data_IF_223760487296
#
_entry.id   IF_223760487296
#
_cell.length_a   1.000
_cell.length_b   1.000
_cell.length_c   1.000
_cell.angle_alpha   90.00
_cell.angle_beta   90.00
_cell.angle_gamma   90.00
#
_symmetry.space_group_name_H-M   'P 1'
#
loop_
_entity.id
_entity.type
_entity.pdbx_description
1 polymer ?
#
# COMPACT_ATOMS: atom_id res chain seq x y z
N UNK A 1 2.98 -4.89 4.73
CA UNK A 1 3.95 -5.27 6.35
C UNK A 1 3.35 -6.32 6.77
N UNK A 2 4.26 -7.23 7.09
CA UNK A 2 3.16 -8.39 8.47
C UNK A 2 4.45 -8.37 9.38
N UNK A 3 3.85 -8.49 10.61
CA UNK A 3 4.80 -8.81 11.82
C UNK A 3 4.43 -10.02 12.62
N UNK A 4 5.62 -10.84 11.99
CA UNK A 4 5.68 -12.15 13.22
C UNK A 4 6.29 -11.78 14.68
N UNK A 5 4.99 -11.65 15.51
CA UNK A 5 6.01 -11.74 16.84
C UNK A 5 6.43 -12.70 17.85
N UNK A 6 6.46 -13.45 17.10
CA UNK A 6 7.53 -14.74 17.57
C UNK A 6 8.87 -14.80 17.41
N UNK A 7 9.31 -13.80 16.50
CA UNK A 7 10.77 -14.23 15.35
C UNK A 7 11.19 -12.82 15.37
N UNK A 8 10.50 -11.95 15.67
CA UNK A 8 10.71 -10.74 15.46
C UNK A 8 11.07 -10.12 14.50
N UNK A 9 10.52 -11.04 13.23
CA UNK A 9 10.63 -11.07 11.92
C UNK A 9 9.89 -10.20 11.25
N UNK A 10 9.68 -8.94 10.69
CA UNK A 10 9.03 -8.39 9.80
C UNK A 10 9.23 -8.29 7.84
N UNK A 11 7.84 -9.25 8.03
CA UNK A 11 7.85 -9.11 6.10
C UNK A 11 7.31 -8.30 5.47
N UNK A 12 7.77 -7.91 4.37
CA UNK A 12 7.21 -6.81 3.49
C UNK A 12 6.78 -7.44 1.95
N UNK A 13 5.91 -7.51 1.53
CA UNK A 13 5.18 -7.93 0.39
C UNK A 13 4.82 -6.60 -0.34
N UNK A 14 6.23 -6.79 -1.60
CA UNK A 14 5.69 -5.51 -2.64
C UNK A 14 4.88 -6.65 -3.64
N UNK A 15 3.59 -5.99 -3.93
CA UNK A 15 2.95 -6.86 -4.99
C UNK A 15 2.08 -5.80 -5.97
N UNK A 16 1.97 -6.13 -7.60
CA UNK A 16 1.37 -4.80 -8.14
C UNK A 16 -0.35 -5.30 -8.16
N UNK A 17 -1.20 -4.15 -8.66
CA UNK A 17 -1.94 -4.29 -8.81
C UNK A 17 -2.60 -3.94 -10.40
N UNK A 18 -3.86 -4.42 -10.51
CA UNK A 18 -4.52 -4.33 -12.01
C UNK A 18 -5.93 -3.99 -12.16
N UNK A 19 -6.22 -3.30 -12.57
CA UNK A 19 -7.59 -3.21 -13.27
C UNK A 19 -8.68 -3.55 -13.52
N UNK A 20 -9.42 -3.92 -12.24
CA UNK A 20 -10.85 -4.75 -12.50
C UNK A 20 -12.12 -4.33 -12.87
N UNK A 21 -12.42 -4.59 -14.11
CA UNK A 21 -13.37 -4.20 -14.65
C UNK A 21 -14.71 -3.84 -14.27
N UNK A 22 -14.69 -5.60 -14.12
CA UNK A 22 -16.26 -5.42 -13.36
C UNK A 22 -16.54 -4.97 -11.99
N UNK A 23 -15.24 -4.68 -11.16
CA UNK A 23 -15.43 -3.91 -9.86
C UNK A 23 -15.48 -2.68 -10.41
N UNK A 24 -14.85 -1.76 -11.63
CA UNK A 24 -14.40 -0.72 -11.69
C UNK A 24 -13.58 -0.12 -10.83
N UNK A 25 -12.64 -1.19 -10.30
CA UNK A 25 -11.86 -0.69 -9.33
C UNK A 25 -10.70 -1.29 -9.44
N UNK A 26 -9.36 -0.68 -8.96
CA UNK A 26 -7.99 -1.20 -8.76
C UNK A 26 -8.02 -2.19 -7.81
N UNK A 27 -7.53 -3.23 -7.49
CA UNK A 27 -7.16 -4.68 -6.90
C UNK A 27 -5.53 -4.99 -7.26
N UNK A 28 -5.31 -5.24 -5.89
CA UNK A 28 -4.10 -6.85 -5.68
C UNK A 28 -4.00 -8.00 -6.44
N UNK A 29 -3.26 -8.44 -7.08
CA UNK A 29 -3.56 -9.65 -7.82
C UNK A 29 -3.67 -10.56 -6.28
N UNK A 30 -3.90 -11.46 -6.36
CA UNK A 30 -4.14 -12.29 -4.93
C UNK A 30 -5.53 -11.57 -4.08
N UNK A 31 -5.71 -10.61 -4.26
CA UNK A 31 -6.24 -10.18 -3.87
C UNK A 31 -6.99 -10.78 -2.18
N UNK A 32 -7.85 -11.93 -2.30
CA UNK A 32 -8.62 -12.70 -1.51
C UNK A 32 -7.69 -13.02 -0.59
N UNK A 33 -6.39 -13.11 -0.83
CA UNK A 33 -5.04 -13.94 0.17
C UNK A 33 -5.37 -12.89 0.97
N UNK A 34 -4.67 -11.64 0.51
CA UNK A 34 -4.30 -10.38 0.95
C UNK A 34 -5.59 -9.93 1.79
N UNK A 35 -6.53 -9.83 1.47
CA UNK A 35 -7.87 -9.49 2.35
C UNK A 35 -7.68 -10.19 3.38
N UNK A 36 -7.68 -11.53 3.86
CA UNK A 36 -7.43 -11.86 4.81
C UNK A 36 -5.91 -11.93 5.89
N UNK A 37 -5.19 -11.40 5.42
CA UNK A 37 -4.00 -11.16 6.26
C UNK A 37 -3.85 -10.29 6.74
N UNK A 38 -3.53 -10.25 8.42
CA UNK A 38 -3.82 -8.59 8.91
C UNK A 38 -2.56 -8.32 8.59
N UNK A 39 -2.65 -7.03 8.55
CA UNK A 39 -1.26 -6.73 8.30
C UNK A 39 -1.31 -4.68 7.89
N UNK A 40 -0.46 -4.64 8.24
CA UNK A 40 -0.01 -2.87 7.36
C UNK A 40 0.14 -2.82 5.85
N UNK A 41 -1.37 -2.34 5.37
CA UNK A 41 -1.22 -2.19 4.19
C UNK A 41 -0.87 -1.01 3.77
N UNK A 42 0.06 -0.72 2.69
CA UNK A 42 0.55 0.77 1.80
C UNK A 42 -0.10 0.40 0.34
N UNK A 43 -0.79 1.75 0.28
CA UNK A 43 -1.28 2.05 -0.96
C UNK A 43 -0.02 3.11 -1.65
N UNK A 44 0.81 3.21 -2.75
CA UNK A 44 0.93 4.29 -3.69
C UNK A 44 0.07 4.68 -4.71
N UNK A 45 0.07 5.65 -4.60
CA UNK A 45 -0.07 6.68 -6.34
C UNK A 45 0.27 7.45 -6.67
N UNK A 46 0.40 7.45 -8.00
CA UNK A 46 0.96 8.85 -8.62
C UNK A 46 -0.03 9.41 -9.35
N UNK A 47 -0.63 10.86 -8.91
CA UNK A 47 -1.45 11.88 -9.85
C UNK A 47 -0.41 12.07 -11.42
N UNK A 48 -1.21 11.61 -12.38
CA UNK A 48 -0.36 11.45 -13.72
C UNK A 48 0.01 12.95 -14.25
N UNK A 49 -1.04 13.89 -13.76
CA UNK A 49 -1.20 15.19 -14.47
C UNK A 49 -0.04 16.05 -13.71
N UNK A 50 0.47 15.90 -12.30
CA UNK A 50 1.50 16.72 -12.17
C UNK A 50 2.44 15.53 -10.84
N UNK A 51 3.12 14.20 -11.78
CA UNK A 51 3.63 13.47 -11.58
C UNK A 51 4.08 13.17 -9.63
N UNK A 52 2.54 13.71 -9.03
CA UNK A 52 2.92 13.56 -7.92
C UNK A 52 2.29 12.27 -6.94
N UNK A 53 2.92 11.71 -6.05
CA UNK A 53 3.53 10.66 -4.96
C UNK A 53 2.52 10.90 -4.10
N UNK A 54 1.91 10.08 -3.66
CA UNK A 54 1.41 9.36 -1.98
C UNK A 54 1.46 8.54 -2.23
N UNK A 55 1.62 8.29 -0.63
CA UNK A 55 1.33 6.86 0.25
C UNK A 55 -0.03 7.59 1.03
N UNK A 56 -0.46 6.08 1.11
CA UNK A 56 -2.14 5.39 2.02
C UNK A 56 -1.82 4.68 2.86
N UNK A 57 -1.86 4.87 4.08
CA UNK A 57 -1.40 3.83 5.19
C UNK A 57 -2.77 3.20 5.86
N UNK A 58 -3.47 1.76 5.25
CA UNK A 58 -4.31 1.67 5.82
C UNK A 58 -3.63 0.25 6.90
N UNK A 59 -4.92 0.55 8.29
CA UNK A 59 -4.90 -0.27 8.83
C UNK A 59 -5.58 -1.99 9.16
N UNK A 60 -5.82 -2.48 8.24
CA UNK A 60 -6.56 -4.06 8.60
C UNK A 60 -7.90 -3.16 7.78
N UNK A 61 -9.29 -3.62 8.01
CA UNK A 61 -10.25 -3.28 7.39
C UNK A 61 -11.03 -1.81 8.39
N UNK A 62 -10.10 -1.30 9.39
CA UNK A 62 -10.42 -0.63 9.81
C UNK A 62 -10.41 1.10 8.91
N UNK A 63 -11.56 1.96 9.30
CA UNK A 63 -11.45 3.37 8.11
C UNK A 63 -10.58 4.63 8.59
N UNK A 64 -9.42 4.34 9.32
CA UNK A 64 -8.64 4.53 9.76
C UNK A 64 -7.24 4.75 8.59
N UNK A 65 -7.74 5.46 7.90
CA UNK A 65 -6.65 5.89 6.30
C UNK A 65 -5.89 6.98 7.04
N UNK A 66 -4.48 7.04 7.23
CA UNK A 66 -3.59 7.84 7.05
C UNK A 66 -3.22 8.11 5.62
N UNK A 67 -3.40 9.66 5.34
CA UNK A 67 -2.53 9.82 3.59
C UNK A 67 -1.38 10.70 3.85
N UNK A 68 -0.21 9.98 3.49
CA UNK A 68 1.06 10.96 3.55
C UNK A 68 1.43 11.11 2.09
N UNK A 69 2.01 12.33 2.32
CA UNK A 69 2.66 13.27 0.65
C UNK A 69 4.24 12.35 0.38
N UNK A 70 4.84 12.45 -0.84
CA UNK A 70 5.90 11.41 -0.66
C UNK A 70 6.57 12.51 -1.88
N UNK A 71 7.78 12.63 -1.47
CA UNK A 71 8.78 13.49 -2.10
C UNK A 71 9.81 11.91 -2.61
N UNK A 72 10.31 11.76 -3.90
CA UNK A 72 11.28 11.12 -3.94
C UNK A 72 12.44 12.01 -4.34
N UNK A 73 13.66 12.04 -4.26
CA UNK A 73 15.22 12.73 -3.94
C UNK A 73 15.92 11.84 -4.31
N UNK A 74 16.56 11.86 -5.40
CA UNK A 74 17.41 10.99 -5.95
C UNK A 74 16.56 9.51 -6.28
N UNK A 75 17.07 8.46 -5.10
CA UNK A 75 16.62 7.04 -4.89
C UNK A 75 16.00 6.99 -3.75
N UNK A 76 16.17 8.09 -2.82
CA UNK A 76 15.50 8.12 -1.32
C UNK A 76 14.02 8.83 -1.72
N UNK A 77 12.95 7.78 -0.57
CA UNK A 77 11.75 8.57 -0.34
C UNK A 77 11.89 9.30 1.11
N UNK A 78 11.12 10.54 1.05
CA UNK A 78 10.86 11.41 2.11
C UNK A 78 9.39 11.53 2.20
N UNK A 79 9.41 11.74 3.53
CA UNK A 79 7.98 12.00 4.16
C UNK A 79 7.72 13.30 4.08
N UNK A 80 6.66 14.08 3.37
CA UNK A 80 6.96 15.51 3.81
C UNK A 80 5.23 15.42 4.20
#
# INVERSE_FOLDING_TARGET
ILHCSREKIVLILIHEVSFNVKLQKIQPFFHTLYKRMKGLKIILKQFKPTKKRVMELALGDQKNHMNLRLKILDLNLILI
#
